data_IF_508082685511
#
_entry.id   IF_508082685511
#
_cell.length_a   1.000
_cell.length_b   1.000
_cell.length_c   1.000
_cell.angle_alpha   90.00
_cell.angle_beta   90.00
_cell.angle_gamma   90.00
#
_symmetry.space_group_name_H-M   'P 1'
#
loop_
_entity.id
_entity.type
_entity.pdbx_description
1 polymer ?
#
# COMPACT_ATOMS: atom_id res chain seq x y z
N UNK A 1 3.18 80.70 -16.40
CA UNK A 1 2.79 79.70 -16.35
C UNK A 1 3.61 77.80 -16.82
N UNK A 2 3.95 77.38 -15.28
CA UNK A 2 4.93 76.43 -15.63
C UNK A 2 4.48 75.35 -14.88
N UNK A 3 3.59 74.15 -15.56
CA UNK A 3 3.09 73.10 -15.31
C UNK A 3 4.17 71.85 -14.45
N UNK A 4 4.53 71.75 -13.40
CA UNK A 4 5.43 71.15 -12.19
C UNK A 4 4.51 69.54 -12.68
N UNK A 5 5.45 68.80 -13.35
CA UNK A 5 4.84 66.97 -13.53
C UNK A 5 5.62 66.30 -12.29
N UNK A 6 4.70 65.55 -11.48
CA UNK A 6 5.29 64.57 -10.40
C UNK A 6 5.32 63.10 -10.74
N UNK A 7 6.63 62.54 -11.02
CA UNK A 7 6.77 61.64 -11.18
C UNK A 7 6.64 60.57 -9.73
N UNK A 8 5.48 59.60 -10.56
CA UNK A 8 5.52 58.80 -9.38
C UNK A 8 6.22 57.20 -9.31
N UNK A 9 7.23 57.51 -7.99
CA UNK A 9 8.38 56.49 -7.73
C UNK A 9 7.08 54.85 -7.26
N UNK A 10 7.46 53.73 -8.58
CA UNK A 10 6.50 52.53 -7.93
C UNK A 10 8.25 51.90 -7.83
N UNK A 11 7.51 51.71 -6.18
CA UNK A 11 8.16 50.81 -5.27
C UNK A 11 7.85 49.36 -5.82
N UNK A 12 8.49 48.71 -6.22
CA UNK A 12 8.61 46.87 -6.62
C UNK A 12 9.20 46.43 -5.58
N UNK A 13 7.77 45.93 -4.48
CA UNK A 13 8.57 45.22 -3.40
C UNK A 13 8.54 43.54 -4.29
N UNK A 14 9.56 43.13 -4.39
CA UNK A 14 9.72 41.77 -4.68
C UNK A 14 9.75 41.10 -3.57
N UNK A 15 9.07 39.86 -3.17
CA UNK A 15 8.79 38.94 -2.38
C UNK A 15 9.33 38.24 -2.98
N UNK A 16 10.86 37.48 -1.72
CA UNK A 16 11.69 36.03 -2.23
C UNK A 16 10.92 35.26 -0.97
N UNK A 17 10.73 34.38 -2.25
CA UNK A 17 9.63 33.12 -1.44
C UNK A 17 11.36 32.40 -1.79
N UNK A 18 11.89 32.13 -0.35
CA UNK A 18 12.67 30.99 0.16
C UNK A 18 11.93 29.57 0.04
N UNK A 19 12.67 28.73 -1.11
CA UNK A 19 12.02 27.71 -0.94
C UNK A 19 12.58 26.93 0.43
N UNK A 20 12.54 26.36 1.10
CA UNK A 20 13.06 25.73 2.15
C UNK A 20 13.55 24.52 1.41
N UNK A 21 14.49 24.34 1.50
CA UNK A 21 15.43 22.19 0.91
C UNK A 21 14.33 21.50 1.72
N UNK A 22 13.77 20.68 1.08
CA UNK A 22 13.25 19.61 1.50
C UNK A 22 14.03 18.60 1.98
N UNK A 23 14.92 18.41 3.61
CA UNK A 23 15.80 17.57 3.60
C UNK A 23 15.08 15.80 3.47
N UNK A 24 15.24 15.60 2.34
CA UNK A 24 14.83 13.87 2.33
C UNK A 24 15.28 12.91 3.57
N UNK A 25 14.80 12.49 4.27
CA UNK A 25 15.44 12.11 5.17
C UNK A 25 16.28 10.89 5.36
N UNK A 26 17.58 10.56 5.23
CA UNK A 26 18.01 9.18 5.22
C UNK A 26 17.65 8.27 5.36
N UNK A 27 16.96 7.03 5.10
CA UNK A 27 16.36 5.72 5.80
C UNK A 27 17.39 5.28 6.83
N UNK A 28 17.23 4.52 8.33
CA UNK A 28 17.77 4.08 8.86
C UNK A 28 18.17 2.89 8.75
N UNK A 29 19.29 2.20 9.36
CA UNK A 29 19.33 0.72 8.90
C UNK A 29 18.25 -0.23 9.21
N UNK A 30 17.83 0.25 10.44
CA UNK A 30 16.23 -0.83 10.98
C UNK A 30 15.43 -0.21 9.63
N UNK A 31 15.06 0.92 9.46
CA UNK A 31 13.84 1.12 8.14
C UNK A 31 14.24 0.09 6.80
N UNK A 32 15.66 0.02 6.64
CA UNK A 32 15.68 -0.63 5.32
C UNK A 32 15.76 -2.35 5.82
N UNK A 33 15.92 -2.65 6.90
CA UNK A 33 15.33 -4.08 7.20
C UNK A 33 13.87 -4.66 7.76
N UNK A 34 13.43 -3.48 8.21
CA UNK A 34 11.74 -3.18 8.54
C UNK A 34 11.22 -3.29 7.26
N UNK A 35 11.65 -2.66 6.05
CA UNK A 35 11.12 -2.66 4.27
C UNK A 35 11.53 -4.39 4.03
N UNK A 36 13.06 -4.63 3.76
CA UNK A 36 13.30 -6.07 3.48
C UNK A 36 12.03 -6.67 4.33
N UNK A 37 11.86 -7.18 5.06
CA UNK A 37 11.38 -8.06 5.80
C UNK A 37 9.93 -8.49 5.42
N UNK A 38 9.62 -6.80 5.61
CA UNK A 38 7.93 -6.44 4.84
C UNK A 38 7.86 -6.64 3.54
N UNK A 39 8.47 -6.61 2.31
CA UNK A 39 8.25 -7.23 0.83
C UNK A 39 8.43 -8.37 0.80
N UNK A 40 9.33 -9.41 1.32
CA UNK A 40 9.33 -10.63 1.88
C UNK A 40 7.53 -11.00 1.93
N UNK A 41 7.07 -10.25 3.36
CA UNK A 41 5.56 -11.13 4.07
C UNK A 41 4.53 -10.59 2.66
N UNK A 42 5.07 -9.80 2.58
CA UNK A 42 3.97 -9.30 0.85
C UNK A 42 4.28 -11.11 -0.36
N UNK A 43 5.79 -10.98 -0.96
CA UNK A 43 5.87 -12.48 -1.52
C UNK A 43 5.40 -13.17 -1.27
N UNK A 44 5.61 -13.86 0.16
CA UNK A 44 4.48 -14.80 0.96
C UNK A 44 2.82 -15.03 1.13
N UNK A 45 2.59 -13.86 1.30
CA UNK A 45 1.10 -13.08 0.74
C UNK A 45 0.76 -13.60 -0.41
N UNK A 46 1.30 -12.98 -1.61
CA UNK A 46 1.06 -13.27 -3.00
C UNK A 46 1.12 -14.96 -3.22
N UNK A 47 1.83 -15.38 -2.99
CA UNK A 47 1.84 -17.16 -2.64
C UNK A 47 1.03 -18.05 -2.30
N UNK A 48 0.79 -17.64 -1.00
CA UNK A 48 -0.51 -18.15 -0.36
C UNK A 48 -1.72 -17.76 -0.97
N UNK A 49 -1.90 -16.53 -1.57
CA UNK A 49 -3.52 -16.08 -2.12
C UNK A 49 -2.97 -17.18 -3.44
N UNK A 50 -2.24 -17.17 -4.33
CA UNK A 50 -2.19 -17.61 -5.53
C UNK A 50 -2.67 -19.36 -5.39
N UNK A 51 -2.62 -19.75 -4.08
CA UNK A 51 -2.42 -21.30 -4.00
C UNK A 51 -4.11 -21.54 -3.43
N UNK A 52 -4.97 -20.81 -3.14
CA UNK A 52 -6.24 -20.59 -3.21
C UNK A 52 -6.09 -21.85 -1.42
N UNK A 53 -4.94 -21.85 -0.69
CA UNK A 53 -4.66 -22.62 0.66
C UNK A 53 -5.30 -20.95 1.44
N UNK A 54 -6.24 -21.14 2.48
CA UNK A 54 -6.82 -20.64 3.28
C UNK A 54 -6.32 -20.16 4.43
N UNK A 55 -5.55 -21.28 5.16
CA UNK A 55 -4.89 -21.94 5.83
C UNK A 55 -3.29 -21.31 5.67
N UNK A 56 -2.52 -20.86 4.82
CA UNK A 56 -1.12 -20.71 4.60
C UNK A 56 -1.41 -19.20 4.12
N UNK A 57 -2.72 -18.78 3.65
CA UNK A 57 -2.86 -17.54 3.32
C UNK A 57 -3.28 -16.41 4.50
N UNK A 58 -4.25 -17.24 5.95
CA UNK A 58 -4.15 -16.52 6.83
C UNK A 58 -2.98 -16.45 8.07
N UNK A 59 -1.89 -17.16 8.04
CA UNK A 59 -0.45 -17.40 8.17
C UNK A 59 0.22 -16.02 7.94
N UNK A 60 -0.08 -15.60 6.35
CA UNK A 60 0.82 -14.62 5.80
C UNK A 60 0.10 -12.89 6.55
N UNK A 61 -0.81 -13.13 7.89
CA UNK A 61 -1.51 -12.37 8.47
C UNK A 61 -1.19 -11.61 9.78
N UNK A 62 -1.20 -10.28 10.04
CA UNK A 62 -1.35 -9.81 11.76
C UNK A 62 -2.88 -10.08 12.09
N UNK A 63 -2.95 -10.13 12.96
CA UNK A 63 -4.18 -10.46 13.85
C UNK A 63 -4.77 -8.82 14.72
N UNK A 64 -5.81 -8.25 15.28
CA UNK A 64 -6.88 -8.56 13.91
C UNK A 64 -6.50 -7.67 12.45
N UNK A 65 -6.97 -8.78 11.82
CA UNK A 65 -6.59 -8.07 10.45
C UNK A 65 -7.67 -7.62 9.90
N UNK A 66 -7.34 -6.29 9.46
CA UNK A 66 -8.82 -5.06 8.71
C UNK A 66 -8.86 -5.32 7.15
N UNK A 67 -9.91 -5.36 6.46
CA UNK A 67 -10.03 -5.24 5.02
C UNK A 67 -10.58 -4.06 4.50
N UNK A 68 -10.72 -3.15 3.90
CA UNK A 68 -11.43 -2.21 3.43
C UNK A 68 -11.66 -2.96 1.61
N UNK A 69 -13.04 -3.25 1.48
CA UNK A 69 -13.19 -3.46 0.01
C UNK A 69 -14.66 -3.28 -0.48
N UNK A 70 -14.95 -2.98 -1.41
CA UNK A 70 -15.90 -2.29 -2.05
C UNK A 70 -17.06 -1.63 -1.17
N UNK A 71 -16.96 -0.54 -0.24
CA UNK A 71 -17.00 0.23 0.49
C UNK A 71 -17.58 -0.48 1.74
N UNK A 72 -17.26 -1.75 2.25
CA UNK A 72 -17.35 -2.67 3.47
C UNK A 72 -15.79 -2.93 3.91
N UNK A 73 -16.11 -2.67 5.53
CA UNK A 73 -15.34 -2.82 6.43
C UNK A 73 -14.80 -4.25 7.41
N UNK A 74 -14.26 -5.10 6.69
CA UNK A 74 -14.20 -6.35 7.46
C UNK A 74 -13.15 -6.25 8.44
N UNK A 75 -12.95 -7.06 9.50
CA UNK A 75 -12.13 -7.31 10.59
C UNK A 75 -12.27 -8.71 10.69
N UNK A 76 -10.88 -9.50 11.20
CA UNK A 76 -11.00 -10.65 11.50
C UNK A 76 -10.06 -10.60 12.87
N UNK A 77 -10.46 -11.29 13.93
CA UNK A 77 -9.76 -11.16 15.39
C UNK A 77 -8.76 -11.93 15.23
N UNK A 78 -8.81 -13.44 14.29
CA UNK A 78 -7.98 -14.26 14.59
C UNK A 78 -7.77 -15.15 13.12
N UNK A 79 -6.39 -15.88 13.29
CA UNK A 79 -6.76 -16.77 11.71
C UNK A 79 -7.87 -17.52 11.71
N UNK A 80 -8.54 -18.80 13.03
CA UNK A 80 -9.96 -19.06 12.75
C UNK A 80 -10.73 -18.45 11.83
N UNK A 81 -10.86 -17.40 12.99
CA UNK A 81 -12.22 -16.48 12.18
C UNK A 81 -11.60 -15.97 10.53
N UNK A 82 -11.01 -15.58 10.30
CA UNK A 82 -10.20 -15.31 8.73
C UNK A 82 -10.41 -16.39 8.14
N UNK A 83 -10.00 -17.83 8.46
CA UNK A 83 -9.95 -19.10 7.70
C UNK A 83 -11.72 -19.59 7.15
N UNK A 84 -12.75 -19.20 8.51
CA UNK A 84 -13.89 -19.59 8.20
C UNK A 84 -14.61 -18.54 7.44
N UNK A 85 -13.85 -17.20 7.64
CA UNK A 85 -14.83 -15.84 7.00
C UNK A 85 -14.51 -15.43 5.58
N UNK A 86 -12.96 -15.52 5.10
CA UNK A 86 -13.37 -15.43 3.86
C UNK A 86 -12.88 -16.34 3.10
N UNK A 87 -13.08 -16.26 1.69
CA UNK A 87 -13.44 -16.88 0.43
C UNK A 87 -13.04 -16.55 -0.96
N UNK A 88 -12.58 -17.84 -1.69
CA UNK A 88 -12.42 -17.16 -2.86
C UNK A 88 -13.07 -17.51 -3.96
N UNK A 89 -14.80 -17.93 -3.62
CA UNK A 89 -15.14 -18.01 -4.22
C UNK A 89 -16.26 -16.92 -5.21
N UNK A 90 -15.53 -16.00 -5.41
CA UNK A 90 -16.09 -15.29 -6.14
C UNK A 90 -15.06 -14.50 -7.45
N UNK A 91 -13.91 -15.15 -7.12
CA UNK A 91 -12.95 -14.77 -8.32
C UNK A 91 -12.48 -16.02 -9.00
N UNK A 92 -12.64 -16.89 -9.18
CA UNK A 92 -12.98 -17.72 -10.44
C UNK A 92 -14.02 -17.41 -10.98
N UNK A 93 -15.14 -16.72 -10.58
CA UNK A 93 -16.20 -16.88 -11.66
C UNK A 93 -15.75 -15.51 -12.47
N UNK A 94 -14.51 -14.65 -12.47
CA UNK A 94 -14.33 -13.64 -13.44
C UNK A 94 -12.93 -14.15 -14.45
N UNK A 95 -13.11 -15.50 -14.23
CA UNK A 95 -11.77 -16.25 -15.07
C UNK A 95 -10.56 -15.62 -14.42
N UNK A 96 -10.32 -15.34 -13.06
CA UNK A 96 -9.13 -15.79 -12.14
C UNK A 96 -8.80 -16.60 -12.35
N UNK A 97 -7.07 -16.53 -12.63
CA UNK A 97 -6.30 -18.05 -12.00
C UNK A 97 -4.94 -17.49 -11.19
N UNK A 98 -4.57 -16.41 -11.04
CA UNK A 98 -3.33 -16.01 -10.43
C UNK A 98 -3.04 -14.57 -10.39
N UNK A 99 -2.65 -14.04 -9.33
CA UNK A 99 -2.63 -12.40 -9.31
C UNK A 99 -0.46 -12.42 -9.55
N UNK A 100 -0.34 -11.48 -9.80
CA UNK A 100 1.15 -11.10 -9.21
C UNK A 100 1.11 -9.03 -9.15
N UNK A 101 2.73 -9.48 -8.33
CA UNK A 101 2.85 -7.89 -8.20
C UNK A 101 3.53 -7.07 -9.67
N UNK A 102 2.90 -5.53 -9.61
CA UNK A 102 3.89 -5.13 -10.40
C UNK A 102 4.14 -4.22 -10.04
N UNK A 103 3.68 -2.83 -8.84
CA UNK A 103 4.86 -2.29 -8.35
C UNK A 103 4.18 -2.56 -6.57
N UNK A 104 5.07 -2.16 -5.91
CA UNK A 104 5.05 -1.91 -4.16
C UNK A 104 6.17 -0.78 -3.60
N UNK A 105 5.31 0.40 -3.37
CA UNK A 105 6.18 1.23 -3.40
C UNK A 105 5.71 2.11 -2.09
N UNK A 106 7.11 1.83 -1.29
CA UNK A 106 7.10 2.31 0.74
C UNK A 106 6.19 3.60 0.18
N UNK A 107 5.36 3.80 1.31
CA UNK A 107 4.61 4.82 1.25
C UNK A 107 5.29 5.83 2.78
N UNK A 108 5.35 5.04 3.56
CA UNK A 108 5.53 5.29 5.06
C UNK A 108 6.39 4.33 5.77
N UNK A 109 7.53 4.68 6.68
CA UNK A 109 8.34 3.16 7.31
C UNK A 109 8.59 3.52 9.23
N UNK A 110 8.78 2.47 9.59
CA UNK A 110 9.53 2.53 11.03
C UNK A 110 10.05 1.01 11.01
N UNK A 111 10.59 0.77 11.99
CA UNK A 111 11.54 -0.41 12.15
C UNK A 111 10.48 -1.19 12.65
N UNK A 112 9.17 -1.07 13.09
CA UNK A 112 8.24 -2.22 13.42
C UNK A 112 6.77 -2.25 12.28
N UNK A 113 6.85 -1.41 11.36
CA UNK A 113 5.70 -1.11 10.26
C UNK A 113 5.88 -0.21 9.11
N UNK A 114 5.53 -1.18 8.02
CA UNK A 114 5.49 -0.74 6.66
C UNK A 114 4.07 -0.31 5.82
N UNK A 115 3.73 0.86 4.87
CA UNK A 115 2.86 1.02 4.39
C UNK A 115 3.64 1.38 2.68
N UNK A 116 2.50 0.50 2.49
CA UNK A 116 2.91 0.36 0.76
C UNK A 116 1.77 1.01 -0.43
N UNK A 117 2.08 1.49 -1.26
CA UNK A 117 1.20 1.93 -2.26
C UNK A 117 1.42 0.72 -3.17
N UNK A 118 0.75 0.02 -3.76
CA UNK A 118 1.19 -1.40 -4.55
C UNK A 118 -0.14 -1.45 -5.50
N UNK A 119 0.44 -2.06 -6.97
CA UNK A 119 -0.17 -2.42 -8.01
C UNK A 119 0.02 -3.65 -8.44
N UNK A 120 -1.23 -4.16 -8.51
CA UNK A 120 -1.24 -5.91 -8.95
C UNK A 120 -2.42 -6.13 -9.86
N UNK A 121 -2.05 -7.18 -10.78
CA UNK A 121 -2.92 -7.52 -11.90
C UNK A 121 -3.29 -9.33 -11.53
N UNK A 122 -4.35 -8.93 -11.95
CA UNK A 122 -4.99 -10.41 -11.99
C UNK A 122 -5.24 -11.31 -13.16
N UNK A 123 -4.61 -12.50 -13.74
CA UNK A 123 -4.66 -12.82 -14.63
C UNK A 123 -5.78 -14.41 -14.75
N UNK A 124 -5.97 -14.54 -16.14
CA UNK A 124 -6.66 -16.27 -16.41
C UNK A 124 -5.38 -16.95 -16.46
N UNK A 125 -6.18 -18.50 -17.04
CA UNK A 125 -5.61 -19.60 -17.20
C UNK A 125 -4.46 -19.68 -18.18
N UNK A 126 -4.32 -18.34 -19.14
CA UNK A 126 -4.13 -18.00 -20.24
C UNK A 126 -2.60 -16.90 -20.26
N UNK A 127 -2.55 -16.65 -18.69
CA UNK A 127 -1.72 -15.66 -18.63
C UNK A 127 -2.11 -14.40 -19.07
N UNK A 128 -3.49 -14.11 -19.56
CA UNK A 128 -3.75 -12.79 -19.95
C UNK A 128 -4.14 -12.51 -19.02
N UNK A 129 -4.01 -10.64 -18.78
CA UNK A 129 -4.26 -9.77 -17.81
C UNK A 129 -6.06 -9.60 -17.79
N UNK A 130 -6.68 -9.71 -16.85
CA UNK A 130 -8.13 -9.78 -16.75
C UNK A 130 -8.58 -8.42 -15.53
N UNK A 131 -7.21 -8.02 -15.22
CA UNK A 131 -7.21 -6.57 -14.54
C UNK A 131 -6.04 -6.44 -13.75
N UNK A 132 -5.94 -4.87 -13.82
CA UNK A 132 -5.29 -4.02 -12.92
C UNK A 132 -5.94 -3.20 -11.66
N UNK A 133 -5.47 -3.62 -10.86
CA UNK A 133 -5.57 -2.92 -9.30
C UNK A 133 -5.06 -2.08 -8.72
N UNK A 134 -4.87 -0.50 -7.98
CA UNK A 134 -4.08 0.01 -6.92
C UNK A 134 -4.59 -0.93 -5.65
N UNK A 135 -3.97 -0.63 -4.86
CA UNK A 135 -3.89 -1.36 -3.18
C UNK A 135 -3.30 -0.55 -2.31
N UNK A 136 -3.70 -0.38 -1.22
CA UNK A 136 -2.79 -0.10 0.16
C UNK A 136 -2.29 -1.36 0.90
N UNK A 137 -1.79 -1.50 1.42
CA UNK A 137 -0.90 -2.70 2.39
C UNK A 137 -0.65 -2.06 3.61
N UNK A 138 -0.87 -1.97 4.73
CA UNK A 138 0.14 -2.39 5.91
C UNK A 138 0.43 -3.42 6.82
N UNK A 139 1.55 -3.56 6.48
CA UNK A 139 2.69 -5.07 6.81
C UNK A 139 3.23 -4.72 8.03
N UNK A 140 2.84 -5.11 9.22
CA UNK A 140 3.52 -4.79 10.44
C UNK A 140 3.94 -5.82 11.41
N UNK A 141 5.29 -5.68 12.35
CA UNK A 141 5.79 -6.48 13.23
C UNK A 141 4.93 -6.74 14.22
N UNK A 142 4.59 -8.51 14.50
CA UNK A 142 4.13 -8.95 15.81
C UNK A 142 4.40 -9.86 16.32
N UNK A 143 4.91 -9.99 17.33
CA UNK A 143 5.75 -10.93 17.99
C UNK A 143 6.16 -11.69 17.36
N UNK A 144 7.48 -11.00 16.28
CA UNK A 144 8.64 -11.38 15.50
C UNK A 144 7.77 -12.13 14.40
N UNK A 145 6.67 -11.52 13.86
CA UNK A 145 6.18 -12.04 12.90
C UNK A 145 5.60 -10.95 11.95
N UNK A 146 6.25 -10.45 10.43
CA UNK A 146 6.13 -9.75 9.86
C UNK A 146 4.81 -10.18 8.94
N UNK A 147 3.62 -9.95 9.24
CA UNK A 147 2.60 -9.85 8.13
C UNK A 147 1.51 -8.93 8.11
N UNK A 148 0.35 -9.22 7.02
CA UNK A 148 -0.19 -8.10 6.43
C UNK A 148 -1.68 -7.57 7.52
N UNK A 149 -1.47 -6.80 8.47
CA UNK A 149 -2.43 -6.30 8.96
C UNK A 149 -3.50 -5.43 8.52
N UNK A 150 -3.26 -4.79 8.19
CA UNK A 150 -4.51 -4.04 6.96
C UNK A 150 -4.06 -4.32 5.93
N UNK A 151 -5.41 -4.06 4.52
CA UNK A 151 -5.13 -3.56 3.32
C UNK A 151 -6.58 -3.07 2.64
N UNK A 152 -6.20 -2.23 2.01
CA UNK A 152 -7.74 -1.44 1.17
C UNK A 152 -7.25 -1.42 -0.27
N UNK A 153 -8.30 -1.95 -1.18
CA UNK A 153 -7.95 -2.72 -2.23
C UNK A 153 -9.14 -2.12 -3.58
N UNK A 154 -8.74 -1.37 -4.59
CA UNK A 154 -9.91 -1.27 -5.39
C UNK A 154 -10.91 -2.24 -6.06
N UNK A 155 -9.91 -3.41 -6.24
CA UNK A 155 -10.40 -4.80 -6.73
C UNK A 155 -11.90 -5.52 -6.40
N UNK A 156 -13.16 -5.30 -6.92
CA UNK A 156 -14.16 -5.83 -6.80
C UNK A 156 -14.03 -6.87 -6.10
#
# INVERSE_FOLDING_TARGET
MKRIRRAALALLSGYLTAASPTIAQEQTAEELEAITSAMSALDEFMVAFNSRDMKAWAKTLNYPHVRFASGTVTVWQSAEEFERGATFERLPRTGWDHSSWVSRDVSLVSSGKVHFNTVFQRFNGENKVIGTYESLYIVTLVDGHWGTQARSSLAP
#
